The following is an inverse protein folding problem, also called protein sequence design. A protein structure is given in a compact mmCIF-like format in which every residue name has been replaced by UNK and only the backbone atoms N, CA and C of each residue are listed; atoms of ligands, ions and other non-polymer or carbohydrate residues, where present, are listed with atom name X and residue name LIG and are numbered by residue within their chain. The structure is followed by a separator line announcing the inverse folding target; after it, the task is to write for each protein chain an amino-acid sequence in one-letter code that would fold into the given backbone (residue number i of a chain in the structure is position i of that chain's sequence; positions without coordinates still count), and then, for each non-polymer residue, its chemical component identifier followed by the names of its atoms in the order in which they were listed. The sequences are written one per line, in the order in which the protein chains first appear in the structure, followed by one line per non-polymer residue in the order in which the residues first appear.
data_IF_630767123653
#
_entry.id   IF_630767123653
#
_cell.length_a   1.000
_cell.length_b   1.000
_cell.length_c   1.000
_cell.angle_alpha   90.00
_cell.angle_beta   90.00
_cell.angle_gamma   90.00
#
_symmetry.space_group_name_H-M   'P 1'
#
loop_
_entity.id
_entity.type
_entity.pdbx_description
1 polymer ?
#
# COMPACT_ATOMS: atom_id res chain seq x y z
N UNK A 1 30.63 -4.54 -15.80
CA UNK A 1 29.16 -4.38 -15.42
C UNK A 1 28.87 -2.31 -15.08
N UNK A 2 28.02 -2.53 -15.78
CA UNK A 2 27.75 -0.92 -15.96
C UNK A 2 26.91 -0.25 -14.86
N UNK A 3 27.81 1.05 -14.19
CA UNK A 3 27.00 1.52 -13.03
C UNK A 3 25.72 2.06 -13.63
N UNK A 4 24.08 1.59 -13.54
CA UNK A 4 23.55 2.09 -13.70
C UNK A 4 22.78 3.52 -13.17
N UNK A 5 23.31 4.66 -13.49
CA UNK A 5 22.87 6.24 -13.12
C UNK A 5 21.50 6.42 -12.28
N UNK A 6 20.73 5.79 -10.93
CA UNK A 6 19.62 6.38 -10.64
C UNK A 6 19.49 7.86 -11.16
N UNK A 7 18.04 8.34 -11.31
CA UNK A 7 17.87 9.45 -11.80
C UNK A 7 17.10 10.32 -10.49
N UNK A 8 17.09 9.33 -9.17
CA UNK A 8 16.88 10.03 -7.81
C UNK A 8 17.92 10.09 -7.21
N UNK A 9 17.66 10.31 -5.98
CA UNK A 9 18.60 10.81 -5.05
C UNK A 9 18.86 9.43 -3.96
N UNK A 10 17.14 8.84 -3.86
CA UNK A 10 17.15 7.10 -3.08
C UNK A 10 18.05 6.69 -2.97
N UNK A 11 18.83 5.72 -1.47
CA UNK A 11 19.89 5.01 -1.73
C UNK A 11 18.90 4.10 -0.65
N UNK A 12 19.60 3.03 -1.16
CA UNK A 12 19.51 1.55 -0.08
C UNK A 12 20.10 1.86 1.33
N UNK A 13 19.34 1.46 2.34
CA UNK A 13 19.93 1.39 4.18
C UNK A 13 19.52 2.98 4.28
N UNK A 14 18.65 3.99 3.60
CA UNK A 14 18.29 5.28 3.84
C UNK A 14 16.76 5.02 4.39
N UNK A 15 16.29 6.00 5.90
CA UNK A 15 15.12 6.14 6.12
C UNK A 15 14.94 7.21 5.89
N UNK A 16 13.81 7.34 5.13
CA UNK A 16 12.55 8.25 4.57
C UNK A 16 11.10 8.59 5.59
N UNK A 17 10.76 9.88 6.17
CA UNK A 17 9.78 9.86 6.42
C UNK A 17 8.81 10.46 5.22
N UNK A 18 7.56 9.18 5.27
CA UNK A 18 6.58 9.15 4.02
C UNK A 18 4.92 9.50 4.90
N UNK A 19 4.40 9.83 4.16
CA UNK A 19 2.78 9.91 4.06
C UNK A 19 2.38 8.97 2.95
N UNK A 20 1.31 7.47 3.50
CA UNK A 20 1.22 6.39 2.61
C UNK A 20 -0.38 7.02 1.94
N UNK A 21 0.08 7.64 0.14
CA UNK A 21 -1.21 8.18 -0.44
C UNK A 21 -1.87 7.07 -0.77
N UNK A 22 -1.51 5.77 -1.02
CA UNK A 22 -2.65 4.80 -2.10
C UNK A 22 -2.32 3.15 -1.40
N UNK A 23 -2.73 2.14 -1.67
CA UNK A 23 -2.32 0.56 -1.77
C UNK A 23 -2.29 0.03 -2.94
N UNK A 24 -1.20 -0.04 -3.52
CA UNK A 24 -0.73 -0.87 -5.28
C UNK A 24 -1.90 -2.34 -4.98
N UNK A 25 -1.89 -2.81 -6.60
CA UNK A 25 -2.17 -3.84 -6.56
C UNK A 25 -1.26 -5.24 -5.49
N UNK A 26 -2.04 -5.58 -4.56
CA UNK A 26 -1.10 -6.43 -3.80
C UNK A 26 -1.05 -6.87 -2.84
N UNK A 27 -1.51 -4.91 -2.12
CA UNK A 27 -1.57 -4.54 -0.52
C UNK A 27 -0.34 -3.99 -0.03
N UNK A 28 0.55 -3.40 -0.60
CA UNK A 28 1.52 -2.82 -0.74
C UNK A 28 0.72 -0.91 -0.33
N UNK A 29 1.43 -0.71 0.37
CA UNK A 29 1.25 0.87 0.40
C UNK A 29 1.79 1.91 -0.30
N UNK A 30 1.44 2.69 -1.03
CA UNK A 30 2.68 3.53 -1.93
C UNK A 30 2.48 4.66 -1.46
N UNK A 31 3.83 5.77 -1.27
CA UNK A 31 4.24 6.86 -1.48
C UNK A 31 4.67 7.38 -2.49
N UNK A 32 5.06 8.38 -2.41
CA UNK A 32 5.99 9.16 -3.51
C UNK A 32 6.90 9.98 -2.63
N UNK A 33 8.07 9.84 -3.63
CA UNK A 33 9.26 10.72 -3.18
C UNK A 33 9.95 10.98 -4.22
N UNK A 34 10.46 12.83 -4.66
CA UNK A 34 10.75 12.96 -5.75
C UNK A 34 10.32 12.35 -7.11
N UNK A 35 8.68 12.46 -6.76
CA UNK A 35 8.39 11.70 -8.55
C UNK A 35 7.99 10.20 -8.58
N UNK A 36 9.49 9.24 -7.68
CA UNK A 36 9.37 7.98 -7.55
C UNK A 36 8.48 7.57 -6.26
N UNK A 37 7.95 6.27 -7.04
CA UNK A 37 6.88 5.44 -5.83
C UNK A 37 7.68 4.21 -4.82
N UNK A 38 7.53 4.90 -3.29
CA UNK A 38 8.41 3.78 -2.69
C UNK A 38 6.88 2.94 -2.26
N UNK A 39 6.44 1.11 -2.60
CA UNK A 39 6.25 0.57 -2.14
C UNK A 39 6.69 0.48 -0.69
N UNK A 40 5.33 0.10 0.39
CA UNK A 40 5.87 0.02 1.80
C UNK A 40 5.22 -1.10 1.79
N UNK A 41 5.38 -2.32 2.68
CA UNK A 41 4.59 -3.70 3.06
C UNK A 41 3.61 -3.04 4.18
N UNK A 42 2.54 -3.61 4.73
CA UNK A 42 1.92 -3.37 5.89
C UNK A 42 1.55 -1.69 6.24
N UNK A 43 1.66 -0.96 5.20
CA UNK A 43 1.20 0.22 4.99
C UNK A 43 -0.53 0.33 4.82
N UNK A 44 -1.31 1.54 5.55
CA UNK A 44 -2.62 1.83 5.76
C UNK A 44 -2.38 3.27 4.70
N UNK A 45 -3.28 3.41 4.45
CA UNK A 45 -3.58 5.09 3.55
C UNK A 45 -3.69 5.81 4.56
N UNK A 46 -2.70 6.76 4.61
CA UNK A 46 -2.73 7.74 5.70
C UNK A 46 -2.30 8.01 6.39
N UNK A 47 -1.17 6.59 6.13
CA UNK A 47 -0.38 6.59 7.91
C UNK A 47 1.04 7.74 7.63
N UNK A 48 1.70 7.83 8.82
CA UNK A 48 2.70 9.15 8.39
C UNK A 48 4.31 7.76 9.11
N UNK A 49 4.79 7.42 8.29
CA UNK A 49 5.99 6.21 8.67
C UNK A 49 7.39 6.50 8.34
N UNK A 50 8.40 6.13 9.60
CA UNK A 50 9.79 6.21 9.07
C UNK A 50 10.06 4.95 8.54
N UNK A 51 10.47 4.89 6.64
CA UNK A 51 10.55 3.96 5.95
C UNK A 51 11.99 3.75 5.92
N UNK A 52 12.42 2.34 5.67
CA UNK A 52 14.05 1.76 5.60
C UNK A 52 13.75 1.15 4.11
N UNK A 53 14.94 1.79 3.12
CA UNK A 53 14.81 1.41 2.15
C UNK A 53 15.90 0.16 1.95
N UNK A 54 14.95 -1.05 1.49
CA UNK A 54 16.08 -2.43 0.97
C UNK A 54 16.15 -2.51 -0.34
N UNK A 55 15.47 -1.96 -1.15
CA UNK A 55 15.78 -1.92 -2.99
C UNK A 55 15.35 -1.15 -3.31
N UNK A 56 16.09 0.06 -4.37
CA UNK A 56 16.64 0.89 -5.14
C UNK A 56 16.27 0.40 -6.55
N UNK A 57 15.40 0.82 -6.87
CA UNK A 57 15.72 0.35 -8.49
C UNK A 57 15.74 1.63 -9.38
N UNK A 58 15.72 2.06 -10.46
CA UNK A 58 15.65 3.34 -11.33
C UNK A 58 13.95 4.19 -11.37
N UNK A 59 13.25 3.10 -10.98
CA UNK A 59 11.84 3.47 -11.57
C UNK A 59 10.94 3.46 -10.52
N UNK A 60 11.57 2.82 -9.38
CA UNK A 60 10.83 2.77 -7.79
C UNK A 60 11.64 2.09 -6.68
N UNK A 61 11.02 2.42 -5.14
CA UNK A 61 12.11 1.40 -4.50
C UNK A 61 11.12 0.67 -3.42
N UNK A 62 11.53 0.00 -2.85
CA UNK A 62 10.68 -0.76 -1.74
C UNK A 62 11.35 -0.56 -0.20
N UNK A 63 10.82 -0.56 0.82
CA UNK A 63 10.91 -0.26 1.93
C UNK A 63 10.12 -0.70 3.40
N UNK A 64 10.66 -1.08 4.37
CA UNK A 64 9.56 -2.27 5.20
C UNK A 64 9.47 -0.68 6.25
N UNK A 65 8.69 -0.72 7.18
CA UNK A 65 8.26 0.50 8.24
C UNK A 65 8.83 0.18 9.45
N UNK A 66 9.97 1.21 9.60
CA UNK A 66 10.94 0.89 10.78
C UNK A 66 10.10 2.13 11.75
N UNK A 67 9.41 2.62 11.91
CA UNK A 67 8.53 3.43 12.57
C UNK A 67 7.18 3.80 12.00
N UNK A 68 6.02 3.71 12.79
CA UNK A 68 4.84 4.65 12.66
C UNK A 68 4.96 5.79 13.38
N UNK A 69 5.00 6.88 12.93
CA UNK A 69 4.89 8.44 13.30
C UNK A 69 3.78 8.63 14.12
N UNK A 70 2.91 8.58 12.70
CA UNK A 70 1.30 8.73 13.04
C UNK A 70 0.17 7.58 12.32
N UNK A 71 -0.15 6.39 13.21
CA UNK A 71 -1.19 5.75 12.16
C UNK A 71 -2.12 6.35 11.19
N UNK A 72 -2.64 5.53 10.81
CA UNK A 72 -4.19 5.92 9.77
C UNK A 72 -5.45 5.55 10.28
N UNK A 73 -6.13 6.23 10.93
CA UNK A 73 -7.35 5.32 11.43
C UNK A 73 -8.03 4.69 10.44
N UNK A 74 -7.57 4.07 9.54
CA UNK A 74 -7.98 3.15 8.83
C UNK A 74 -7.54 1.24 9.56
N UNK A 75 -6.28 1.55 10.07
CA UNK A 75 -5.92 0.65 10.96
C UNK A 75 -6.54 -0.50 12.26
N UNK A 76 -6.73 -1.65 11.36
CA UNK A 76 -7.19 -2.57 12.61
C UNK A 76 -6.57 -3.43 12.92
N UNK A 77 -6.36 -3.86 14.30
CA UNK A 77 -5.84 -4.91 15.50
C UNK A 77 -5.89 -6.59 14.39
N UNK A 78 -4.49 -7.12 13.74
CA UNK A 78 -5.11 -8.08 12.60
C UNK A 78 -4.92 -9.19 13.67
N UNK A 79 -6.53 -10.34 13.50
CA UNK A 79 -7.12 -10.77 14.38
C UNK A 79 -6.17 -12.42 14.10
N UNK A 80 -5.51 -12.53 13.31
CA UNK A 80 -4.28 -13.87 12.83
C UNK A 80 -3.13 -13.17 13.44
N UNK A 81 -2.86 -13.79 14.59
CA UNK A 81 -1.48 -13.92 15.61
C UNK A 81 -0.35 -14.45 14.63
N UNK A 82 -0.28 -15.19 13.46
CA UNK A 82 0.12 -15.28 12.18
C UNK A 82 0.52 -13.94 11.01
N UNK A 83 -0.29 -13.31 11.18
CA UNK A 83 -0.22 -11.78 10.49
C UNK A 83 0.99 -11.64 9.51
N UNK A 84 1.94 -11.27 11.13
CA UNK A 84 3.06 -11.10 10.72
C UNK A 84 4.54 -11.70 9.99
N UNK A 85 3.92 -12.75 9.92
CA UNK A 85 4.93 -13.43 9.54
C UNK A 85 4.56 -14.94 8.09
N UNK A 86 3.41 -15.05 8.21
CA UNK A 86 2.69 -16.10 7.35
C UNK A 86 2.59 -16.13 5.68
N UNK A 87 2.44 -14.46 5.37
CA UNK A 87 2.00 -13.66 3.95
C UNK A 87 0.91 -14.13 3.56
N UNK A 88 0.00 -15.07 4.12
CA UNK A 88 -1.16 -15.80 3.62
C UNK A 88 -2.17 -14.30 3.55
N UNK A 89 -2.45 -13.51 4.04
CA UNK A 89 -2.89 -12.09 4.27
C UNK A 89 -2.30 -10.89 4.18
N UNK A 90 -2.91 -10.44 3.10
CA UNK A 90 -2.15 -8.91 2.76
C UNK A 90 -2.86 -8.05 4.21
N UNK A 91 -3.99 -7.52 4.25
CA UNK A 91 -4.56 -6.56 4.52
C UNK A 91 -5.34 -6.56 5.87
N UNK A 92 -5.17 -7.67 6.90
CA UNK A 92 -5.64 -8.07 7.82
C UNK A 92 -5.10 -6.26 9.14
N UNK A 93 -4.44 -5.97 9.17
CA UNK A 93 -4.03 -4.26 9.51
C UNK A 93 -4.84 -3.41 9.32
N UNK A 94 -5.52 -3.31 8.14
CA UNK A 94 -6.95 -2.46 7.90
C UNK A 94 -8.01 -2.59 8.27
N UNK A 95 -8.89 -2.30 8.48
CA UNK A 95 -10.71 -1.92 9.09
C UNK A 95 -11.13 -2.67 7.60
N UNK A 96 -12.03 -3.24 7.81
CA UNK A 96 -12.91 -4.17 7.23
C UNK A 96 -13.60 -3.37 5.82
N UNK A 97 -14.08 -1.74 6.67
CA UNK A 97 -14.12 -0.59 5.90
C UNK A 97 -13.19 -0.04 4.92
N UNK A 98 -12.29 0.09 5.40
CA UNK A 98 -10.57 0.38 4.54
C UNK A 98 -10.61 -0.31 3.08
N UNK A 99 -10.76 -1.96 3.66
CA UNK A 99 -10.50 -3.17 2.97
C UNK A 99 -11.95 -2.93 1.45
N UNK A 100 -12.67 -2.88 1.72
CA UNK A 100 -13.78 -2.65 0.18
C UNK A 100 -13.68 -1.21 -0.04
N UNK A 101 -13.33 -0.30 0.08
CA UNK A 101 -13.18 1.07 -0.13
C UNK A 101 -12.01 0.87 -1.02
N UNK A 102 -10.48 0.17 -0.56
CA UNK A 102 -9.28 0.13 -1.36
C UNK A 102 -9.42 -1.02 -2.70
N UNK A 103 -10.70 -2.02 -2.39
CA UNK A 103 -10.83 -2.92 -3.52
C UNK A 103 -11.22 -2.15 -4.39
N UNK A 104 -12.42 -1.22 -4.07
CA UNK A 104 -12.84 -0.67 -5.14
C UNK A 104 -12.14 0.42 -5.76
N UNK A 105 -11.13 1.11 -5.26
CA UNK A 105 -10.18 2.04 -5.84
C UNK A 105 -9.22 1.70 -6.74
N UNK A 106 -8.95 0.11 -6.61
CA UNK A 106 -8.15 -0.82 -7.45
C UNK A 106 -8.91 -1.37 -8.43
N UNK A 107 -10.13 -1.46 -8.65
CA UNK A 107 -11.28 -1.56 -9.45
C UNK A 107 -10.80 -0.24 -10.70
N UNK A 108 -11.52 0.56 -10.24
CA UNK A 108 -11.94 1.79 -10.83
C UNK A 108 -10.68 1.81 -11.69
N UNK A 109 -9.11 2.34 -11.07
CA UNK A 109 -7.68 2.42 -11.12
C UNK A 109 -7.63 1.61 -12.54
N UNK A 110 -7.67 0.27 -12.30
CA UNK A 110 -7.87 -0.68 -13.66
C UNK A 110 -8.62 -0.50 -14.98
N UNK A 111 -9.98 0.02 -14.66
CA UNK A 111 -10.72 0.32 -15.67
C UNK A 111 -10.29 1.71 -16.21
N UNK A 112 -9.90 2.24 -15.74
CA UNK A 112 -9.61 3.95 -16.19
C UNK A 112 -7.74 3.59 -16.85
N UNK A 113 -6.82 3.21 -16.14
CA UNK A 113 -5.25 2.85 -16.69
C UNK A 113 -5.28 1.95 -17.61
N UNK A 114 -6.30 0.69 -17.76
CA UNK A 114 -6.06 -0.53 -18.30
C UNK A 114 -6.74 -0.38 -19.44
N UNK A 115 -8.22 -0.33 -19.08
CA UNK A 115 -9.11 -0.41 -20.38
C UNK A 115 -9.65 0.87 -20.93
N UNK A 116 -8.82 1.84 -20.75
CA UNK A 116 -8.92 2.99 -20.89
C UNK A 116 -10.36 3.85 -21.15
N UNK A 117 -11.31 3.40 -19.88
CA UNK A 117 -12.66 3.46 -19.45
C UNK A 117 -12.84 4.98 -18.54
N UNK A 118 -13.81 5.88 -18.62
CA UNK A 118 -13.46 7.33 -18.31
C UNK A 118 -14.30 7.13 -16.61
N UNK A 119 -13.87 7.74 -15.72
CA UNK A 119 -14.67 8.55 -14.58
C UNK A 119 -16.05 7.96 -14.30
N UNK A 120 -16.62 8.55 -15.88
CA UNK A 120 -18.32 7.94 -16.15
C UNK A 120 -19.17 6.83 -15.78
N UNK A 121 -17.85 5.84 -15.68
CA UNK A 121 -18.31 4.46 -15.55
C UNK A 121 -18.86 4.14 -14.30
N UNK A 122 -20.06 3.58 -14.15
CA UNK A 122 -20.61 3.26 -12.82
C UNK A 122 -19.74 2.04 -12.28
N UNK A 123 -19.67 1.88 -11.10
CA UNK A 123 -18.86 0.74 -10.53
C UNK A 123 -19.76 0.16 -9.28
N UNK A 124 -20.56 -0.82 -9.43
CA UNK A 124 -21.43 -0.97 -8.45
C UNK A 124 -20.05 -1.41 -7.09
N UNK A 125 -20.74 -1.02 -5.71
CA UNK A 125 -19.76 -0.69 -4.70
C UNK A 125 -19.12 -2.89 -4.21
N UNK A 126 -18.07 -3.09 -4.01
CA UNK A 126 -17.40 -4.06 -3.62
C UNK A 126 -18.45 -4.80 -2.44
N UNK A 127 -18.81 -5.75 -3.16
CA UNK A 127 -19.90 -6.92 -2.02
C UNK A 127 -19.02 -7.71 -0.94
N UNK A 128 -18.82 -7.22 0.45
CA UNK A 128 -18.36 -7.76 1.72
C UNK A 128 -18.99 -8.69 1.79
N UNK A 129 -18.46 -9.76 2.10
CA UNK A 129 -18.56 -11.14 3.01
C UNK A 129 -19.47 -11.07 4.20
N UNK A 130 -20.34 -11.98 4.17
CA UNK A 130 -21.34 -11.87 5.38
C UNK A 130 -20.63 -12.01 6.52
N UNK A 131 -20.63 -10.85 7.68
CA UNK A 131 -19.67 -11.45 8.94
C UNK A 131 -20.79 -12.30 9.62
N UNK A 132 -20.07 -13.44 9.83
CA UNK A 132 -20.21 -14.71 10.81
C UNK A 132 -20.70 -14.18 12.49
N UNK A 133 -21.88 -13.50 12.56
CA UNK A 133 -22.52 -12.94 13.95
C UNK A 133 -22.38 -13.98 14.71
N UNK A 134 -21.48 -15.43 14.27
CA UNK A 134 -21.95 -16.64 15.80
C UNK A 134 -20.07 -16.61 16.67
N UNK A 135 -19.57 -15.51 16.25
CA UNK A 135 -18.61 -15.37 16.80
C UNK A 135 -18.36 -14.82 17.92
#
# INVERSE_FOLDING_TARGET
MAKMKLAHALRRGETLEVTIDSLANGGDGVAKCDGVPIFVDRAAVGDKVLVRLFDVRKDFARGAIEKIIQPSPERSEPPCQHFDQCGGCQWQHLSYEAQLANKESLVRQALKHIAGMGESLSVEPIAGAPGDESL
#
